data_IF_659735394690
#
_entry.id   IF_659735394690
#
_cell.length_a   1.000
_cell.length_b   1.000
_cell.length_c   1.000
_cell.angle_alpha   90.00
_cell.angle_beta   90.00
_cell.angle_gamma   90.00
#
_symmetry.space_group_name_H-M   'P 1'
#
loop_
_entity.id
_entity.type
_entity.pdbx_description
1 polymer ?
#
# COMPACT_ATOMS: atom_id res chain seq x y z
N UNK A 1 3.49 14.57 12.71
CA UNK A 1 4.08 13.82 11.43
C UNK A 1 3.84 14.16 10.08
N UNK A 2 4.83 14.93 9.18
CA UNK A 2 4.36 14.96 8.11
C UNK A 2 4.29 14.07 6.79
N UNK A 3 3.41 14.01 6.01
CA UNK A 3 3.52 12.62 4.83
C UNK A 3 5.08 11.83 4.87
N UNK A 4 6.02 12.84 4.67
CA UNK A 4 7.38 12.15 4.30
C UNK A 4 7.73 11.29 5.63
N UNK A 5 7.44 11.63 6.76
CA UNK A 5 7.63 10.83 8.11
C UNK A 5 6.90 9.49 7.90
N UNK A 6 6.06 9.67 7.67
CA UNK A 6 4.66 8.51 7.97
C UNK A 6 5.72 7.46 6.18
N UNK A 7 6.23 8.09 5.32
CA UNK A 7 6.29 7.21 4.14
C UNK A 7 7.55 6.83 5.16
N UNK A 8 8.55 7.26 5.46
CA UNK A 8 9.81 6.46 5.78
C UNK A 8 9.24 5.08 6.73
N UNK A 9 8.58 5.69 8.07
CA UNK A 9 8.01 4.79 8.90
C UNK A 9 7.69 3.44 8.11
N UNK A 10 6.79 3.47 7.51
CA UNK A 10 6.07 2.29 6.36
C UNK A 10 7.43 1.41 5.80
N UNK A 11 8.44 2.48 5.03
CA UNK A 11 9.47 1.70 4.74
C UNK A 11 10.16 0.99 5.51
N UNK A 12 10.53 0.96 6.26
CA UNK A 12 11.10 0.75 7.29
C UNK A 12 10.40 -0.54 7.89
N UNK A 13 8.86 0.03 8.47
CA UNK A 13 8.25 -1.12 8.56
C UNK A 13 8.05 -2.42 7.53
N UNK A 14 7.65 -2.26 6.25
CA UNK A 14 8.02 -3.24 5.37
C UNK A 14 9.32 -3.97 5.50
N UNK A 15 10.53 -3.49 5.56
CA UNK A 15 11.66 -4.17 5.54
C UNK A 15 11.83 -4.84 6.88
N UNK A 16 11.57 -4.60 7.49
CA UNK A 16 11.83 -4.90 8.87
C UNK A 16 10.41 -6.32 8.95
N UNK A 17 8.85 -6.21 8.46
CA UNK A 17 8.63 -7.22 8.75
C UNK A 17 8.84 -8.63 7.71
N UNK A 18 9.69 -7.70 6.13
CA UNK A 18 9.78 -9.07 5.81
C UNK A 18 11.31 -9.94 5.88
N UNK A 19 12.26 -9.07 5.99
CA UNK A 19 13.59 -9.89 6.95
C UNK A 19 13.51 -10.79 8.19
N UNK A 20 12.01 -10.33 9.04
CA UNK A 20 11.64 -10.96 10.13
C UNK A 20 11.08 -12.10 9.87
N UNK A 21 10.32 -12.05 8.54
CA UNK A 21 9.32 -13.14 7.98
C UNK A 21 10.25 -14.02 7.35
N UNK A 22 11.66 -14.06 6.90
CA UNK A 22 12.52 -14.33 6.04
C UNK A 22 13.65 -14.61 6.80
N UNK A 23 14.01 -14.76 7.94
CA UNK A 23 15.59 -14.76 8.28
C UNK A 23 16.46 -15.50 7.97
N UNK A 24 16.34 -16.45 6.86
CA UNK A 24 17.42 -17.66 6.55
C UNK A 24 17.37 -16.71 4.83
N UNK A 25 16.58 -15.95 4.40
CA UNK A 25 16.54 -15.12 3.30
C UNK A 25 17.72 -14.28 2.46
N UNK A 26 18.22 -14.82 1.41
CA UNK A 26 18.79 -13.43 0.81
C UNK A 26 18.01 -12.71 -0.19
N UNK A 27 18.67 -11.84 -0.10
CA UNK A 27 18.07 -10.46 -1.04
C UNK A 27 17.31 -10.93 -1.70
N UNK A 28 17.47 -11.45 -3.17
CA UNK A 28 16.64 -12.00 -3.93
C UNK A 28 14.97 -12.70 -3.15
N UNK A 29 15.15 -13.38 -1.83
CA UNK A 29 13.55 -13.78 -1.39
C UNK A 29 13.46 -12.82 -0.46
N UNK A 30 13.86 -12.29 -0.19
CA UNK A 30 13.41 -10.88 0.96
C UNK A 30 12.73 -9.95 -0.43
N UNK A 31 13.52 -9.79 -1.33
CA UNK A 31 12.93 -8.21 -2.44
C UNK A 31 11.39 -8.88 -3.01
N UNK A 32 11.43 -10.80 -3.57
CA UNK A 32 10.03 -11.59 -3.83
C UNK A 32 8.88 -11.50 -2.85
N UNK A 33 9.35 -11.42 -1.40
CA UNK A 33 8.60 -11.11 -0.45
C UNK A 33 7.61 -10.07 -0.92
N UNK A 34 8.19 -9.10 -0.66
CA UNK A 34 8.56 -7.71 -0.75
C UNK A 34 7.32 -7.44 -1.63
N UNK A 35 7.35 -8.01 -2.85
CA UNK A 35 6.20 -7.55 -4.01
C UNK A 35 5.38 -8.56 -4.32
N UNK A 36 5.23 -9.34 -3.57
CA UNK A 36 4.45 -10.27 -3.15
C UNK A 36 3.31 -10.60 -3.18
N UNK A 37 1.89 -11.30 -2.89
CA UNK A 37 1.00 -10.94 -2.28
C UNK A 37 0.53 -11.44 -0.76
N UNK A 38 1.92 -11.50 -0.02
CA UNK A 38 1.97 -12.31 1.59
C UNK A 38 2.53 -11.16 2.07
N UNK A 39 3.11 -10.20 1.65
CA UNK A 39 3.40 -8.75 2.18
C UNK A 39 2.03 -7.83 2.73
N UNK A 40 1.83 -8.02 3.93
CA UNK A 40 0.23 -7.43 4.13
C UNK A 40 1.01 -5.85 5.51
N UNK A 41 1.47 -5.12 5.08
CA UNK A 41 1.67 -4.18 6.35
C UNK A 41 -0.48 -3.33 6.50
N UNK A 42 -0.29 -3.02 8.01
CA UNK A 42 -1.25 -2.37 8.54
C UNK A 42 -1.02 -1.47 9.25
N UNK A 43 -0.31 -0.16 8.34
CA UNK A 43 0.52 1.10 9.08
C UNK A 43 -0.60 2.08 9.60
N UNK A 44 -1.17 1.93 10.08
CA UNK A 44 -2.15 3.05 10.92
C UNK A 44 -3.69 3.68 9.94
N UNK A 45 -3.55 3.41 8.73
CA UNK A 45 -4.74 3.60 8.02
C UNK A 45 -5.95 2.53 8.23
N UNK A 46 -5.78 1.73 9.33
CA UNK A 46 -6.97 0.55 9.00
C UNK A 46 -7.07 -0.36 8.06
N UNK A 47 -6.48 -0.31 7.13
CA UNK A 47 -6.39 -1.42 6.08
C UNK A 47 -4.91 -1.72 5.80
N UNK A 48 -4.76 -3.43 5.52
CA UNK A 48 -3.82 -3.88 5.20
C UNK A 48 -3.43 -3.27 3.64
N UNK A 49 -2.07 -2.93 3.72
CA UNK A 49 -1.68 -2.52 2.49
C UNK A 49 -0.02 -3.18 1.90
N UNK A 50 -0.32 -3.49 0.61
CA UNK A 50 0.83 -4.21 -0.33
C UNK A 50 0.59 -3.49 -1.68
N UNK A 51 1.93 -3.76 -2.14
CA UNK A 51 2.27 -3.52 -3.75
C UNK A 51 1.43 -4.04 -4.86
N UNK A 52 1.29 -3.31 -5.67
CA UNK A 52 0.23 -3.68 -6.75
C UNK A 52 1.73 -4.50 -7.79
N UNK A 53 0.96 -5.90 -8.36
CA UNK A 53 2.11 -6.46 -8.77
C UNK A 53 2.39 -6.32 -10.31
N UNK A 54 1.90 -5.18 -10.86
CA UNK A 54 2.12 -5.16 -12.21
C UNK A 54 3.06 -3.57 -12.51
N UNK A 55 2.95 -2.70 -11.17
CA UNK A 55 3.54 -1.50 -11.48
C UNK A 55 4.43 -0.97 -10.41
N UNK A 56 4.46 -2.27 -9.20
CA UNK A 56 4.99 -1.82 -7.92
C UNK A 56 4.88 -0.62 -6.98
N UNK A 57 3.45 -0.03 -7.57
CA UNK A 57 2.97 0.95 -6.55
C UNK A 57 2.95 0.27 -5.48
N UNK A 58 2.95 0.77 -4.04
CA UNK A 58 2.47 0.76 -3.14
C UNK A 58 0.92 1.33 -2.45
N UNK A 59 0.19 0.26 -2.74
CA UNK A 59 -1.37 0.96 -2.65
C UNK A 59 -1.82 1.23 -0.74
N UNK A 60 -2.54 2.56 -0.90
CA UNK A 60 -2.17 2.56 0.51
C UNK A 60 -3.76 3.85 0.31
N UNK A 61 -4.54 3.80 1.53
CA UNK A 61 -5.86 4.90 1.04
C UNK A 61 -4.66 6.19 2.04
N UNK A 62 -5.79 7.70 1.12
CA UNK A 62 -5.26 8.72 1.04
C UNK A 62 -6.30 9.27 2.27
N UNK A 63 -6.25 9.58 3.67
CA UNK A 63 -6.62 10.67 4.48
C UNK A 63 -6.96 12.22 3.85
N UNK A 64 -8.42 12.33 4.07
CA UNK A 64 -8.58 13.62 3.75
C UNK A 64 -9.22 14.60 4.34
N UNK A 65 -8.41 15.49 4.46
CA UNK A 65 -8.58 16.33 5.75
C UNK A 65 -8.88 17.86 5.76
N UNK A 66 -9.69 18.95 6.31
CA UNK A 66 -9.91 19.85 5.91
C UNK A 66 -9.00 20.64 7.30
N UNK A 67 -8.26 21.45 6.86
CA UNK A 67 -7.24 22.45 8.39
C UNK A 67 -7.00 21.42 9.28
N UNK A 68 -6.24 20.72 8.75
CA UNK A 68 -5.74 19.51 9.78
C UNK A 68 -6.38 18.28 10.52
N UNK A 69 -7.95 18.90 10.33
CA UNK A 69 -9.02 17.76 10.80
C UNK A 69 -9.59 16.88 9.76
N UNK A 70 -8.91 15.66 10.56
CA UNK A 70 -9.05 14.38 9.20
C UNK A 70 -10.47 14.14 9.54
N UNK A 71 -11.55 14.20 7.62
CA UNK A 71 -12.93 14.00 7.74
C UNK A 71 -13.21 12.93 7.00
N UNK A 72 -12.23 11.95 6.11
CA UNK A 72 -12.37 11.30 4.89
C UNK A 72 -11.77 10.55 4.87
N UNK A 73 -11.43 9.11 4.56
CA UNK A 73 -10.59 8.32 3.89
C UNK A 73 -11.26 8.02 2.12
N UNK A 74 -9.83 8.05 1.18
CA UNK A 74 -10.27 7.45 -0.17
C UNK A 74 -9.63 6.33 -0.55
N UNK A 75 -9.99 5.23 -0.73
CA UNK A 75 -11.35 5.28 -1.09
C UNK A 75 -12.54 4.90 -0.20
N UNK A 76 -13.60 5.01 -0.45
CA UNK A 76 -14.67 5.00 0.85
C UNK A 76 -15.50 4.10 -0.44
N UNK A 77 -16.74 3.13 0.57
CA UNK A 77 -17.70 2.31 0.13
C UNK A 77 -18.85 3.36 -0.84
N UNK A 78 -18.54 2.74 -1.97
CA UNK A 78 -19.96 3.62 -2.62
C UNK A 78 -19.52 5.07 -3.52
N UNK A 79 -18.40 5.64 -3.21
CA UNK A 79 -17.31 6.16 -3.73
C UNK A 79 -16.56 5.85 -5.75
N UNK A 80 -16.77 6.71 -6.22
CA UNK A 80 -15.92 6.36 -7.44
C UNK A 80 -14.92 5.00 -7.44
N UNK A 81 -14.23 5.12 -6.83
CA UNK A 81 -12.21 4.33 -6.15
C UNK A 81 -13.24 3.69 -5.15
N UNK A 82 -14.16 3.20 -4.51
CA UNK A 82 -14.44 1.93 -3.49
C UNK A 82 -14.35 1.02 -4.14
N UNK A 83 -14.30 -0.26 -4.33
CA UNK A 83 -14.42 -1.29 -4.42
C UNK A 83 -15.21 -2.45 -3.86
N UNK A 84 -15.94 -3.08 -4.61
CA UNK A 84 -17.25 -3.59 -3.66
C UNK A 84 -16.83 -5.18 -3.96
N UNK A 85 -17.36 -5.41 -3.07
CA UNK A 85 -17.65 -5.38 -1.73
C UNK A 85 -16.90 -4.98 -0.25
N UNK A 86 -15.40 -4.91 -0.76
CA UNK A 86 -14.88 -4.08 0.66
C UNK A 86 -14.34 -3.27 -0.16
N UNK A 87 -13.15 -2.40 0.62
CA UNK A 87 -12.40 -0.95 0.38
C UNK A 87 -11.61 -1.76 -0.18
N UNK A 88 -11.77 -1.23 -1.47
CA UNK A 88 -9.75 -1.93 -2.61
C UNK A 88 -8.97 -0.47 -2.63
N UNK A 89 -7.95 -0.42 -2.20
CA UNK A 89 -6.74 0.82 -2.79
C UNK A 89 -6.21 0.71 -4.41
N UNK A 90 -6.64 -0.68 -5.15
CA UNK A 90 -6.43 -1.25 -6.38
C UNK A 90 -6.77 -0.16 -7.12
N UNK A 91 -7.95 0.73 -7.04
CA UNK A 91 -9.26 1.55 -7.61
C UNK A 91 -8.14 2.84 -8.04
N UNK A 92 -7.28 3.25 -7.20
CA UNK A 92 -6.72 4.27 -7.53
C UNK A 92 -5.71 4.48 -8.66
N UNK A 93 -5.35 5.75 -9.41
CA UNK A 93 -4.60 5.60 -10.41
C UNK A 93 -5.27 5.44 -11.94
N UNK A 94 -3.92 4.94 -12.56
CA UNK A 94 -4.04 3.89 -13.57
C UNK A 94 -4.42 2.59 -13.30
N UNK A 95 -5.55 1.95 -14.41
CA UNK A 95 -5.73 0.84 -14.43
C UNK A 95 -4.71 -0.19 -15.33
N UNK A 96 -4.51 -1.25 -14.66
CA UNK A 96 -3.24 -2.51 -15.89
C UNK A 96 -3.18 -2.20 -17.25
N UNK A 97 -4.26 -2.24 -17.90
CA UNK A 97 -4.84 -2.11 -19.13
C UNK A 97 -4.17 -0.51 -20.14
N UNK A 98 -4.13 0.08 -19.07
CA UNK A 98 -3.86 1.27 -19.92
C UNK A 98 -2.45 1.69 -19.34
N UNK A 99 -1.63 0.69 -18.57
CA UNK A 99 -0.61 1.33 -18.15
C UNK A 99 0.65 1.08 -18.80
N UNK A 100 1.83 1.57 -19.08
CA UNK A 100 2.65 1.58 -19.71
C UNK A 100 4.02 1.23 -19.03
N UNK A 101 3.79 0.71 -17.40
CA UNK A 101 4.60 0.36 -17.08
C UNK A 101 5.02 -1.14 -16.87
N UNK A 102 6.24 -1.91 -17.02
CA UNK A 102 6.34 -3.48 -17.17
C UNK A 102 7.62 -3.73 -16.35
N UNK A 103 7.26 -4.09 -15.52
CA UNK A 103 8.36 -4.92 -14.27
C UNK A 103 8.66 -6.23 -14.62
#
# INVERSE_FOLDING_TARGET
MLPIDYQAYVAARIIGDAVTRNPEGDFATVAAFIQGPELQVAPFKGIKQNFRPWDGQFRQPIIIATDKVPVSVSPQKGFKHASHPEIEVDTLGIDEPESKCKL
#
